data_IF_420698712060
#
_entry.id   IF_420698712060
#
_cell.length_a   1.000
_cell.length_b   1.000
_cell.length_c   1.000
_cell.angle_alpha   90.00
_cell.angle_beta   90.00
_cell.angle_gamma   90.00
#
_symmetry.space_group_name_H-M   'P 1'
#
loop_
_entity.id
_entity.type
_entity.pdbx_description
1 polymer ?
#
# COMPACT_ATOMS: atom_id res chain seq x y z
N UNK A 1 1.10 -64.73 32.72
CA UNK A 1 2.45 -64.00 32.20
C UNK A 1 1.89 -64.62 30.72
N UNK A 2 2.38 -63.41 29.15
CA UNK A 2 2.03 -63.70 28.19
C UNK A 2 1.31 -64.66 27.45
N UNK A 3 0.99 -63.84 26.24
CA UNK A 3 1.00 -63.91 25.15
C UNK A 3 -0.12 -64.77 24.67
N UNK A 4 -0.88 -64.46 23.22
CA UNK A 4 -1.74 -64.56 21.91
C UNK A 4 -2.42 -65.39 22.63
N UNK A 5 -3.75 -64.77 21.97
CA UNK A 5 -3.86 -66.03 20.52
C UNK A 5 -5.14 -64.94 19.74
N UNK A 6 -4.85 -64.02 19.03
CA UNK A 6 -5.59 -64.36 17.48
C UNK A 6 -7.32 -64.25 17.34
N UNK A 7 -6.96 -64.23 16.41
CA UNK A 7 -8.80 -63.84 15.87
C UNK A 7 -9.31 -62.52 16.09
N UNK A 8 -9.82 -61.79 15.03
CA UNK A 8 -10.07 -62.05 13.32
C UNK A 8 -9.24 -60.12 12.89
N UNK A 9 -8.76 -60.38 12.07
CA UNK A 9 -8.19 -60.98 10.56
C UNK A 9 -9.74 -60.28 10.19
N UNK A 10 -8.74 -59.19 8.95
CA UNK A 10 -8.29 -59.77 7.63
C UNK A 10 -9.28 -59.12 6.75
N UNK A 11 -8.43 -58.83 5.18
CA UNK A 11 -8.92 -58.54 4.19
C UNK A 11 -9.32 -57.25 3.93
N UNK A 12 -8.05 -56.34 3.44
CA UNK A 12 -7.73 -57.04 2.17
C UNK A 12 -6.08 -56.20 1.43
N UNK A 13 -5.40 -56.33 1.02
CA UNK A 13 -4.04 -56.52 0.85
C UNK A 13 -4.26 -56.06 -0.34
N UNK A 14 -3.07 -55.85 -1.41
CA UNK A 14 -2.31 -55.93 -2.87
C UNK A 14 -2.17 -54.65 -3.17
N UNK A 15 -1.47 -53.88 -3.63
CA UNK A 15 0.25 -54.16 -4.24
C UNK A 15 0.85 -53.22 -3.89
N UNK A 16 2.37 -53.21 -3.90
CA UNK A 16 3.11 -52.64 -5.41
C UNK A 16 3.88 -51.41 -4.13
N UNK A 17 4.68 -51.89 -3.95
CA UNK A 17 6.03 -51.02 -3.55
C UNK A 17 6.73 -50.66 -4.65
N UNK A 18 7.51 -49.49 -4.50
CA UNK A 18 9.01 -49.15 -5.05
C UNK A 18 9.55 -48.09 -4.44
N UNK A 19 10.06 -48.64 -3.57
CA UNK A 19 11.10 -47.46 -2.70
C UNK A 19 12.38 -47.16 -3.48
N UNK A 20 12.68 -45.97 -3.22
CA UNK A 20 14.06 -46.08 -2.57
C UNK A 20 14.36 -44.59 -1.12
N UNK A 21 15.57 -45.10 -0.73
CA UNK A 21 16.02 -43.75 0.33
C UNK A 21 16.28 -42.67 -0.23
N UNK A 22 16.52 -41.70 0.70
CA UNK A 22 17.31 -41.39 1.33
C UNK A 22 17.56 -39.53 0.31
N UNK A 23 17.05 -38.49 0.79
CA UNK A 23 17.74 -37.11 0.57
C UNK A 23 17.19 -36.14 1.75
N UNK A 24 17.94 -35.99 2.54
CA UNK A 24 17.48 -34.73 3.09
C UNK A 24 17.13 -33.52 2.86
N UNK A 25 15.98 -32.92 2.71
CA UNK A 25 15.82 -31.53 2.19
C UNK A 25 16.29 -30.86 2.98
N UNK A 26 17.67 -30.10 3.03
CA UNK A 26 18.40 -29.05 4.05
C UNK A 26 16.96 -27.75 3.90
N UNK A 27 17.28 -26.74 4.45
CA UNK A 27 16.28 -25.44 4.65
C UNK A 27 17.08 -24.91 3.87
N UNK A 28 16.97 -24.30 2.42
CA UNK A 28 17.45 -23.09 1.38
C UNK A 28 16.69 -21.76 2.28
N UNK A 29 16.79 -21.55 3.80
CA UNK A 29 15.86 -20.41 4.41
C UNK A 29 16.82 -19.16 4.55
N UNK A 30 18.42 -19.36 4.46
CA UNK A 30 19.25 -18.43 5.54
C UNK A 30 19.83 -17.71 4.75
N UNK A 31 19.82 -17.28 3.61
CA UNK A 31 20.44 -16.26 2.62
C UNK A 31 20.32 -15.59 2.05
N UNK A 32 18.90 -14.77 2.24
CA UNK A 32 18.03 -13.95 1.51
C UNK A 32 17.59 -12.69 2.54
N UNK A 33 17.86 -13.32 3.87
CA UNK A 33 17.16 -12.06 4.47
C UNK A 33 17.97 -10.89 4.72
N UNK A 34 19.25 -10.55 4.43
CA UNK A 34 19.90 -9.96 4.20
C UNK A 34 19.49 -8.62 3.11
N UNK A 35 18.55 -9.18 1.85
CA UNK A 35 18.41 -8.03 1.25
C UNK A 35 17.26 -7.69 1.28
N UNK A 36 16.27 -8.32 1.85
CA UNK A 36 14.75 -7.75 2.68
C UNK A 36 14.72 -6.47 3.48
N UNK A 37 15.93 -7.28 4.52
CA UNK A 37 16.08 -6.33 6.00
C UNK A 37 16.61 -4.79 5.05
N UNK A 38 17.87 -4.95 4.38
CA UNK A 38 18.40 -3.94 3.61
C UNK A 38 17.37 -2.63 2.85
N UNK A 39 16.41 -3.22 2.15
CA UNK A 39 15.40 -2.70 1.75
C UNK A 39 14.10 -2.23 2.16
N UNK A 40 14.00 -3.23 3.58
CA UNK A 40 13.25 -2.08 4.61
C UNK A 40 13.52 -1.13 5.14
N UNK A 41 15.11 -1.41 5.45
CA UNK A 41 16.33 -0.12 6.14
C UNK A 41 15.54 1.13 5.26
N UNK A 42 16.20 0.73 4.02
CA UNK A 42 16.34 1.77 3.28
C UNK A 42 15.25 2.38 3.15
N UNK A 43 13.59 1.75 2.85
CA UNK A 43 12.53 2.12 2.39
C UNK A 43 12.77 3.74 4.41
N UNK A 44 12.55 2.49 5.07
CA UNK A 44 12.24 3.38 6.39
C UNK A 44 13.17 4.55 6.50
N UNK A 45 14.49 4.71 6.28
CA UNK A 45 15.30 5.67 6.27
C UNK A 45 15.09 6.76 5.07
N UNK A 46 14.58 6.60 3.93
CA UNK A 46 13.96 7.71 2.83
C UNK A 46 12.78 7.71 3.35
N UNK A 47 11.99 7.39 3.89
CA UNK A 47 10.84 7.65 4.22
C UNK A 47 10.71 8.38 5.55
N UNK A 48 11.74 8.30 6.09
CA UNK A 48 11.82 9.31 7.44
C UNK A 48 12.28 10.67 6.84
N UNK A 49 13.66 10.93 6.07
CA UNK A 49 13.57 12.13 5.45
C UNK A 49 12.91 12.86 4.59
N UNK A 50 12.26 12.02 3.60
CA UNK A 50 10.77 12.89 2.65
C UNK A 50 9.82 13.11 3.67
N UNK A 51 9.61 12.28 4.92
CA UNK A 51 8.38 12.84 5.47
C UNK A 51 8.93 13.98 6.77
N UNK A 52 10.21 14.37 6.92
CA UNK A 52 10.79 15.42 7.66
C UNK A 52 10.63 16.54 6.88
N UNK A 53 11.08 16.45 5.53
CA UNK A 53 11.37 17.30 4.51
C UNK A 53 9.82 18.12 4.08
N UNK A 54 8.71 16.97 3.52
CA UNK A 54 7.31 16.99 3.22
C UNK A 54 6.41 18.15 4.51
N UNK A 55 6.82 17.49 5.81
CA UNK A 55 6.07 18.02 6.78
C UNK A 55 6.33 19.82 7.24
N UNK A 56 7.96 19.98 7.06
CA UNK A 56 8.11 21.19 7.39
C UNK A 56 8.02 21.90 6.20
N UNK A 57 7.87 21.80 4.50
CA UNK A 57 6.81 22.72 3.56
C UNK A 57 5.55 22.68 3.87
N UNK A 58 5.16 21.57 4.64
CA UNK A 58 3.87 21.93 4.65
C UNK A 58 3.67 23.02 5.86
N UNK A 59 4.18 22.67 6.94
CA UNK A 59 3.62 23.70 8.13
C UNK A 59 4.27 25.13 7.83
N UNK A 60 5.47 25.71 7.16
CA UNK A 60 5.29 26.99 6.29
C UNK A 60 4.23 27.19 5.70
N UNK A 61 3.88 26.64 4.98
CA UNK A 61 2.74 26.39 3.82
C UNK A 61 1.15 26.65 5.05
N UNK A 62 1.41 26.07 5.97
CA UNK A 62 -0.15 26.11 6.47
C UNK A 62 -0.36 27.16 7.86
N UNK A 63 1.07 27.37 8.56
CA UNK A 63 1.54 28.84 8.89
C UNK A 63 1.06 29.91 8.50
N UNK A 64 1.60 29.95 6.96
CA UNK A 64 1.14 31.84 6.64
C UNK A 64 0.23 31.78 5.90
N UNK A 65 -0.94 30.60 6.01
CA UNK A 65 -2.09 30.56 5.08
C UNK A 65 -3.42 30.76 6.00
N UNK A 66 -3.95 31.36 5.47
CA UNK A 66 -5.87 31.99 6.46
C UNK A 66 -6.24 30.26 6.56
N UNK A 67 -7.22 30.02 6.94
CA UNK A 67 -8.34 28.91 7.74
C UNK A 67 -8.62 27.77 6.60
N UNK A 68 -9.25 29.03 5.76
CA UNK A 68 -9.82 28.57 4.23
C UNK A 68 -8.89 27.74 3.71
N UNK A 69 -7.32 28.09 3.55
CA UNK A 69 -6.42 27.38 2.85
C UNK A 69 -6.03 25.98 3.46
N UNK A 70 -5.59 26.34 4.59
CA UNK A 70 -5.71 25.00 5.44
C UNK A 70 -6.34 23.91 4.97
N UNK A 71 -7.78 24.30 4.96
CA UNK A 71 -8.94 22.86 4.97
C UNK A 71 -8.87 22.81 3.68
N UNK A 72 -8.52 23.35 2.55
CA UNK A 72 -8.27 23.23 1.28
C UNK A 72 -6.94 22.06 1.35
N UNK A 73 -6.37 22.77 1.74
CA UNK A 73 -4.82 21.30 1.82
C UNK A 73 -5.02 19.94 2.64
N UNK A 74 -5.79 20.16 3.72
CA UNK A 74 -6.23 18.93 4.35
C UNK A 74 -7.18 18.51 3.19
N UNK A 75 -8.32 18.56 2.46
CA UNK A 75 -9.05 17.83 1.64
C UNK A 75 -7.82 17.32 0.40
N UNK A 76 -6.96 18.14 -0.29
CA UNK A 76 -6.04 17.60 -0.83
C UNK A 76 -4.99 16.82 -0.79
N UNK A 77 -4.18 16.58 0.60
CA UNK A 77 -3.65 15.43 1.37
C UNK A 77 -5.02 14.46 1.58
N UNK A 78 -5.88 14.28 2.24
CA UNK A 78 -6.82 13.10 2.06
C UNK A 78 -7.19 12.61 0.52
N UNK A 79 -7.72 13.40 -0.19
CA UNK A 79 -7.53 13.20 -2.23
C UNK A 79 -6.69 12.13 -2.42
N UNK A 80 -4.97 12.76 -2.12
CA UNK A 80 -3.92 12.20 -2.82
C UNK A 80 -3.94 11.10 -1.88
N UNK A 81 -3.66 11.06 -0.37
CA UNK A 81 -3.40 9.42 0.03
C UNK A 81 -4.99 8.54 -0.43
N UNK A 82 -6.10 8.79 -1.06
CA UNK A 82 -6.78 7.87 -1.70
C UNK A 82 -7.10 7.36 -3.09
N UNK A 83 -6.26 8.64 -3.56
CA UNK A 83 -5.46 8.01 -4.98
C UNK A 83 -3.78 7.09 -5.14
N UNK A 84 -3.27 7.39 -4.15
CA UNK A 84 -2.29 6.79 -4.33
C UNK A 84 -2.38 5.32 -3.90
N UNK A 85 -3.46 5.19 -2.66
CA UNK A 85 -3.47 3.70 -2.16
C UNK A 85 -4.32 2.95 -3.45
N UNK A 86 -5.18 3.72 -4.17
CA UNK A 86 -5.88 3.08 -5.33
C UNK A 86 -4.75 2.45 -6.05
N UNK A 87 -4.27 3.39 -6.96
CA UNK A 87 -2.82 2.63 -7.44
C UNK A 87 -1.91 1.88 -6.97
N UNK A 88 -1.64 1.64 -5.84
CA UNK A 88 -1.44 0.38 -5.16
C UNK A 88 -1.83 -0.70 -5.07
N UNK A 89 -3.19 -0.59 -4.79
CA UNK A 89 -4.34 -1.85 -4.76
C UNK A 89 -4.17 -2.53 -6.48
N UNK A 90 -5.04 -1.14 -6.99
CA UNK A 90 -4.55 -1.70 -8.58
C UNK A 90 -3.48 -2.44 -8.80
N UNK A 91 -2.72 -1.98 -8.54
CA UNK A 91 -0.63 -2.38 -8.88
C UNK A 91 -0.99 -4.08 -8.00
N UNK A 92 -1.53 -4.62 -7.48
CA UNK A 92 -1.39 -6.07 -6.47
C UNK A 92 -2.63 -6.37 -7.29
N UNK A 93 -3.45 -6.34 -7.62
CA UNK A 93 -5.25 -6.96 -7.89
C UNK A 93 -4.73 -7.09 -9.74
N UNK A 94 -3.77 -6.68 -10.32
CA UNK A 94 -3.86 -6.69 -11.79
C UNK A 94 -2.71 -8.04 -12.07
N UNK A 95 -3.59 -8.82 -12.87
CA UNK A 95 -3.35 -9.84 -13.85
C UNK A 95 -2.00 -9.56 -14.92
N UNK A 96 -1.06 -10.46 -14.57
CA UNK A 96 0.25 -9.92 -15.74
C UNK A 96 -0.67 -10.55 -17.13
N UNK A 97 -1.50 -11.62 -17.44
CA UNK A 97 -1.98 -12.50 -18.34
C UNK A 97 -2.30 -11.18 -19.63
N UNK A 98 -3.13 -10.27 -18.97
CA UNK A 98 -3.73 -9.33 -19.86
C UNK A 98 -2.54 -8.32 -20.49
N UNK A 99 -1.57 -7.92 -19.95
CA UNK A 99 -0.77 -7.42 -20.21
C UNK A 99 0.48 -7.43 -20.91
N UNK A 100 0.55 -8.90 -20.94
CA UNK A 100 1.45 -9.86 -21.64
C UNK A 100 0.83 -9.79 -23.07
N UNK A 101 -0.34 -9.92 -23.41
CA UNK A 101 -1.11 -10.03 -24.60
C UNK A 101 -1.34 -8.78 -25.55
N UNK A 102 -1.24 -7.35 -24.68
CA UNK A 102 -1.26 -6.04 -25.00
C UNK A 102 0.10 -5.86 -25.61
N UNK A 103 0.65 -6.27 -24.80
CA UNK A 103 2.21 -6.15 -25.37
C UNK A 103 2.76 -6.54 -26.56
N UNK A 104 2.30 -8.04 -27.05
CA UNK A 104 2.34 -8.73 -28.41
C UNK A 104 1.83 -7.37 -28.88
N UNK A 105 0.97 -7.00 -29.01
CA UNK A 105 -0.17 -6.27 -29.47
C UNK A 105 0.60 -4.69 -29.56
N UNK A 106 2.03 -4.31 -29.34
CA UNK A 106 2.82 -3.27 -28.92
C UNK A 106 1.30 -2.11 -28.33
N UNK A 107 0.95 -2.10 -27.69
CA UNK A 107 -0.17 -1.24 -26.72
C UNK A 107 0.99 -0.25 -25.75
N UNK A 108 0.81 1.24 -26.30
CA UNK A 108 1.82 2.23 -25.11
C UNK A 108 1.39 2.15 -24.30
N UNK A 109 2.64 1.99 -23.41
CA UNK A 109 2.41 1.64 -22.13
C UNK A 109 2.57 0.36 -21.78
N UNK A 110 2.58 -0.70 -22.12
CA UNK A 110 2.57 -1.90 -21.68
C UNK A 110 3.38 -2.43 -21.09
N UNK A 111 4.79 -2.36 -21.43
CA UNK A 111 5.80 -2.67 -21.03
C UNK A 111 6.13 -2.16 -20.13
N UNK A 112 5.90 -0.80 -19.31
CA UNK A 112 6.14 -0.29 -17.75
C UNK A 112 4.94 -0.91 -16.91
N UNK A 113 3.74 -1.25 -17.82
CA UNK A 113 2.56 -1.71 -16.48
C UNK A 113 3.00 -3.19 -16.63
N UNK A 114 3.69 -3.67 -17.27
CA UNK A 114 4.13 -5.19 -16.83
C UNK A 114 5.45 -4.61 -15.79
N UNK A 115 6.57 -4.03 -16.13
CA UNK A 115 7.59 -4.10 -15.07
C UNK A 115 6.94 -3.49 -13.11
N UNK A 116 5.46 -2.61 -13.33
CA UNK A 116 4.99 -2.33 -12.34
C UNK A 116 4.30 -3.29 -11.42
N UNK A 117 3.58 -4.14 -12.28
CA UNK A 117 3.07 -5.43 -11.62
C UNK A 117 3.45 -5.96 -10.90
N UNK A 118 5.08 -6.28 -12.29
CA UNK A 118 6.20 -7.56 -11.39
C UNK A 118 6.77 -6.99 -10.28
N UNK A 119 6.70 -5.54 -9.63
CA UNK A 119 6.83 -5.25 -8.83
C UNK A 119 6.04 -4.36 -7.83
N UNK A 120 4.76 -5.17 -7.75
CA UNK A 120 3.61 -4.81 -7.67
C UNK A 120 3.32 -4.52 -5.74
N UNK A 121 3.71 -5.38 -5.12
CA UNK A 121 4.59 -5.46 -3.96
C UNK A 121 5.18 -4.12 -3.29
N UNK A 122 6.44 -3.59 -4.05
CA UNK A 122 6.93 -2.92 -3.35
C UNK A 122 6.20 -1.14 -3.88
N UNK A 123 5.48 -1.13 -5.09
CA UNK A 123 5.12 -0.06 -5.63
C UNK A 123 4.11 -0.27 -4.68
N UNK A 124 2.95 -1.21 -3.73
CA UNK A 124 2.02 -0.78 -3.04
C UNK A 124 2.69 -0.12 -1.68
N UNK A 125 3.65 -1.21 -1.25
CA UNK A 125 4.04 -0.66 0.07
C UNK A 125 4.10 0.41 0.27
N UNK A 126 5.04 1.70 -0.93
CA UNK A 126 5.99 2.95 -1.40
C UNK A 126 4.62 3.29 -0.96
N UNK A 127 3.22 3.05 -1.98
CA UNK A 127 1.69 3.96 -2.15
C UNK A 127 1.23 3.97 -1.09
N UNK A 128 0.61 3.00 -0.45
CA UNK A 128 -0.38 2.56 -0.04
C UNK A 128 0.42 2.71 1.96
N UNK A 129 1.29 3.02 2.22
CA UNK A 129 2.29 2.20 3.42
C UNK A 129 2.93 4.15 3.50
N UNK A 130 4.48 4.04 2.72
CA UNK A 130 4.88 5.00 2.83
C UNK A 130 4.55 6.51 2.66
N UNK A 131 3.92 6.34 1.61
CA UNK A 131 2.94 8.11 1.46
C UNK A 131 1.79 7.96 2.58
N UNK A 132 0.91 6.85 2.61
CA UNK A 132 -0.04 6.76 2.87
C UNK A 132 0.01 7.37 4.64
N UNK A 133 0.93 6.95 5.12
CA UNK A 133 1.11 7.17 6.41
C UNK A 133 2.17 8.75 6.47
N UNK A 134 2.75 9.44 5.41
CA UNK A 134 3.13 10.27 5.60
C UNK A 134 1.90 11.53 5.27
N UNK A 135 1.07 10.96 4.33
CA UNK A 135 -0.16 11.82 4.40
C UNK A 135 -0.77 11.87 5.56
N UNK A 136 -1.12 10.69 5.90
CA UNK A 136 -1.96 10.36 7.44
C UNK A 136 -1.20 11.51 8.39
N UNK A 137 -0.05 11.81 8.68
CA UNK A 137 0.62 12.45 9.94
C UNK A 137 0.41 13.77 9.53
N UNK A 138 1.28 14.04 8.11
CA UNK A 138 0.39 15.71 7.65
C UNK A 138 -0.76 15.81 8.03
N UNK A 139 -1.52 15.27 7.05
CA UNK A 139 -3.27 15.54 7.54
C UNK A 139 -3.44 15.69 9.11
N UNK A 140 -3.15 14.84 9.70
CA UNK A 140 -3.61 15.22 11.02
C UNK A 140 -2.40 16.80 11.79
N UNK A 141 -1.86 16.50 11.24
CA UNK A 141 -1.23 18.07 11.86
C UNK A 141 -1.87 19.46 11.83
N UNK A 142 -2.16 19.26 10.38
CA UNK A 142 -2.87 20.24 9.63
C UNK A 142 -4.53 20.11 10.42
N UNK A 143 -4.76 19.23 10.71
CA UNK A 143 -6.06 18.97 11.18
C UNK A 143 -6.35 20.13 12.34
N UNK A 144 -5.55 19.47 13.08
CA UNK A 144 -4.53 19.84 15.16
C UNK A 144 -4.36 21.34 14.47
N UNK A 145 -3.78 22.07 13.54
CA UNK A 145 -3.49 23.50 13.42
C UNK A 145 -4.65 24.02 13.01
N UNK A 146 -5.89 23.85 12.27
CA UNK A 146 -6.82 24.27 11.65
C UNK A 146 -7.66 24.24 13.14
N UNK A 147 -8.13 23.44 14.40
CA UNK A 147 -8.63 23.36 15.27
C UNK A 147 -7.95 24.39 15.98
N UNK A 148 -7.23 24.65 16.16
CA UNK A 148 -6.07 25.84 17.04
C UNK A 148 -6.68 27.31 16.46
N UNK A 149 -6.21 27.53 15.40
CA UNK A 149 -6.70 28.75 14.85
C UNK A 149 -8.16 29.05 14.78
N UNK A 150 -9.10 28.21 14.35
CA UNK A 150 -10.49 28.35 14.62
C UNK A 150 -11.13 28.55 16.22
N UNK A 151 -10.25 27.92 17.03
CA UNK A 151 -10.62 28.29 18.31
C UNK A 151 -10.11 29.08 19.81
N UNK A 152 -9.06 29.68 19.25
CA UNK A 152 -8.36 30.83 19.91
C UNK A 152 -8.75 31.92 20.12
N UNK A 153 -10.05 31.91 19.85
CA UNK A 153 -11.29 33.19 20.67
C UNK A 153 -12.42 32.36 21.44
N UNK A 154 -12.36 30.76 21.60
CA UNK A 154 -13.96 30.70 21.77
C UNK A 154 -13.22 29.45 23.66
N UNK A 155 -14.55 29.23 23.76
CA UNK A 155 -14.26 28.89 25.52
C UNK A 155 -13.72 27.42 24.97
N UNK A 156 -12.65 26.89 26.19
CA UNK A 156 -12.36 25.70 26.38
C UNK A 156 -12.93 24.54 26.10
N UNK A 157 -14.08 24.18 26.82
CA UNK A 157 -15.15 23.44 26.14
C UNK A 157 -15.80 23.09 25.31
N UNK A 158 -15.72 24.17 24.17
CA UNK A 158 -16.16 23.74 22.61
C UNK A 158 -14.80 23.76 21.55
N UNK A 159 -13.83 24.42 22.60
CA UNK A 159 -12.35 23.49 21.67
C UNK A 159 -12.01 22.19 21.44
N UNK A 160 -12.72 21.37 22.59
CA UNK A 160 -12.74 19.71 22.89
C UNK A 160 -14.02 19.27 22.04
N UNK A 161 -14.59 19.66 21.55
CA UNK A 161 -15.97 19.08 21.05
C UNK A 161 -15.68 19.58 19.63
N UNK A 162 -15.33 20.28 18.84
CA UNK A 162 -14.99 21.20 17.41
C UNK A 162 -13.82 19.99 17.30
N UNK A 163 -12.65 19.52 17.89
CA UNK A 163 -11.77 18.93 17.77
C UNK A 163 -11.85 17.43 17.52
N UNK A 164 -12.71 17.02 18.38
CA UNK A 164 -13.12 15.65 18.56
C UNK A 164 -14.07 15.33 17.10
N UNK A 165 -15.07 16.04 16.99
CA UNK A 165 -16.04 16.17 15.81
C UNK A 165 -15.29 16.15 14.52
N UNK A 166 -14.27 17.41 14.30
CA UNK A 166 -13.49 17.65 12.90
C UNK A 166 -12.67 16.31 13.06
N UNK A 167 -11.92 16.32 14.07
CA UNK A 167 -11.00 14.47 14.00
C UNK A 167 -11.67 13.45 13.36
N UNK A 168 -13.00 13.31 13.65
CA UNK A 168 -13.50 12.18 13.35
C UNK A 168 -14.28 11.98 11.95
N UNK A 169 -14.46 13.24 11.17
CA UNK A 169 -14.89 13.96 10.00
C UNK A 169 -13.70 13.41 9.16
N UNK A 170 -12.75 14.21 9.60
CA UNK A 170 -11.71 13.51 9.16
C UNK A 170 -11.83 11.73 9.06
N UNK A 171 -11.51 11.01 10.11
CA UNK A 171 -11.07 9.50 9.63
C UNK A 171 -12.25 9.24 9.13
N UNK A 172 -13.54 9.47 9.34
CA UNK A 172 -14.15 8.70 8.34
C UNK A 172 -14.53 9.00 6.93
N UNK A 173 -14.41 10.02 6.51
CA UNK A 173 -13.70 10.68 4.93
C UNK A 173 -12.27 9.88 4.85
N UNK A 174 -11.67 9.87 5.27
CA UNK A 174 -10.41 8.90 5.11
C UNK A 174 -10.52 7.67 4.26
N UNK A 175 -11.14 6.70 5.58
CA UNK A 175 -11.66 5.30 5.87
C UNK A 175 -12.51 4.83 4.58
N UNK A 176 -13.31 5.69 4.58
CA UNK A 176 -14.80 5.31 3.64
C UNK A 176 -14.64 5.76 2.73
N UNK A 177 -13.26 6.81 2.03
CA UNK A 177 -12.88 7.00 0.31
C UNK A 177 -12.37 5.81 0.03
N UNK A 178 -11.47 5.68 1.26
CA UNK A 178 -10.03 4.30 0.55
C UNK A 178 -11.10 3.14 0.25
N UNK A 179 -12.15 3.23 1.14
CA UNK A 179 -12.96 1.85 0.56
C UNK A 179 -13.63 1.52 -0.59
N UNK A 180 -14.29 2.51 -0.86
CA UNK A 180 -15.24 2.99 -1.94
C UNK A 180 -13.69 3.06 -3.27
N UNK A 181 -12.70 4.15 -2.91
CA UNK A 181 -12.43 3.82 -4.25
C UNK A 181 -11.43 2.46 -4.20
N UNK A 182 -10.71 1.22 -3.03
CA UNK A 182 -10.53 0.56 -3.33
C UNK A 182 -11.09 -0.94 -4.38
N UNK A 183 -12.57 -0.85 -4.14
CA UNK A 183 -13.84 -1.17 -4.78
C UNK A 183 -13.10 -1.21 -6.31
N UNK A 184 -13.24 0.15 -6.59
CA UNK A 184 -13.13 0.88 -7.87
C UNK A 184 -11.98 0.48 -8.52
N UNK A 185 -10.76 0.36 -7.52
CA UNK A 185 -9.51 0.10 -8.14
C UNK A 185 -9.01 -1.39 -8.66
N UNK A 186 -9.89 -2.16 -7.94
CA UNK A 186 -10.13 -3.68 -8.31
C UNK A 186 -10.96 -3.79 -9.63
N UNK A 187 -12.18 -3.72 -9.14
CA UNK A 187 -12.62 -3.54 -10.63
C UNK A 187 -12.24 -3.01 -12.18
N UNK A 188 -11.36 -2.09 -12.06
CA UNK A 188 -11.20 -1.53 -13.21
C UNK A 188 -9.36 -1.14 -13.15
N UNK A 189 -8.77 -2.72 -12.65
CA UNK A 189 -7.04 -2.06 -12.44
C UNK A 189 -6.28 -2.44 -13.33
N UNK A 190 -6.39 -2.71 -14.40
CA UNK A 190 -6.31 -2.82 -15.56
C UNK A 190 -5.86 -1.64 -16.07
N UNK A 191 -7.09 -0.40 -15.87
CA UNK A 191 -7.09 0.34 -16.68
C UNK A 191 -6.06 1.59 -15.90
N UNK A 192 -6.37 1.51 -14.86
CA UNK A 192 -5.61 2.28 -14.22
C UNK A 192 -4.08 2.08 -14.05
N UNK A 193 -4.02 0.87 -14.00
CA UNK A 193 -2.38 0.43 -13.91
C UNK A 193 -1.79 0.67 -15.62
N UNK A 194 -2.35 0.45 -16.69
CA UNK A 194 -2.09 0.87 -17.94
C UNK A 194 -1.94 2.64 -18.26
N UNK A 195 -3.28 3.63 -17.45
CA UNK A 195 -2.86 4.80 -17.52
C UNK A 195 -1.59 5.56 -16.71
N UNK A 196 -1.37 5.11 -15.60
CA UNK A 196 -0.35 4.94 -14.55
C UNK A 196 1.08 4.63 -15.54
N UNK A 197 0.81 3.49 -16.17
CA UNK A 197 1.95 3.17 -16.51
C UNK A 197 2.32 3.92 -18.14
N UNK A 198 1.45 5.00 -19.07
CA UNK A 198 1.29 5.53 -19.87
C UNK A 198 1.99 7.39 -19.71
N UNK A 199 1.32 7.35 -18.06
CA UNK A 199 1.73 8.71 -17.25
C UNK A 199 3.76 8.66 -16.97
N UNK A 200 3.86 7.55 -16.61
CA UNK A 200 5.26 7.07 -16.61
C UNK A 200 6.62 7.25 -17.77
N UNK A 201 5.63 6.51 -18.64
CA UNK A 201 6.33 5.81 -19.73
C UNK A 201 6.67 7.05 -20.78
N UNK A 202 6.10 8.58 -20.82
CA UNK A 202 6.34 9.84 -21.37
C UNK A 202 7.45 10.06 -20.40
N UNK A 203 7.60 10.18 -19.15
CA UNK A 203 8.98 10.08 -18.75
C UNK A 203 10.20 9.91 -19.02
N UNK A 204 9.81 8.48 -19.23
CA UNK A 204 11.03 7.51 -19.16
C UNK A 204 11.23 7.84 -20.36
N UNK A 205 10.74 8.08 -21.96
CA UNK A 205 10.92 8.49 -22.96
C UNK A 205 12.27 9.83 -22.94
N UNK A 206 11.97 10.26 -22.12
CA UNK A 206 13.03 11.98 -21.87
C UNK A 206 14.29 11.44 -21.54
N UNK A 207 15.09 9.72 -21.16
CA UNK A 207 16.24 9.11 -20.59
C UNK A 207 16.76 8.57 -21.82
N UNK A 208 16.51 8.54 -22.59
CA UNK A 208 17.39 7.55 -23.93
C UNK A 208 17.91 8.57 -24.61
#
# INVERSE_FOLDING_TARGET
MKIKKDREAVASNEDGERGTAGEARKPKAARNINKVTVWTISITITTFFLSALFTVITEITTSTAHVAAAFMLLILLIAINIVLDAIGVAATSCELAPLLSMASRKVKGSRMAIKLVKNAEKVSNICCDVIGDICGIVSGSCTLSIVISLTVNAPGSLSFWVSVLLSSVVAALTVGGKAIFKSLAIKHSKEIILMVSRMLSVFERKQK
#
